data_IF_836788172315
#
_entry.id   IF_836788172315
#
_cell.length_a   1.000
_cell.length_b   1.000
_cell.length_c   1.000
_cell.angle_alpha   90.00
_cell.angle_beta   90.00
_cell.angle_gamma   90.00
#
_symmetry.space_group_name_H-M   'P 1'
#
loop_
_entity.id
_entity.type
_entity.pdbx_description
1 polymer ?
#
# COMPACT_ATOMS: atom_id res chain seq x y z
N UNK A 1 18.83 33.98 4.43
CA UNK A 1 19.09 32.88 3.11
C UNK A 1 18.72 31.65 3.62
N UNK A 2 17.66 31.09 3.82
CA UNK A 2 17.10 29.84 4.35
C UNK A 2 17.86 28.60 3.33
N UNK A 3 18.53 28.01 3.77
CA UNK A 3 19.17 26.45 3.03
C UNK A 3 18.70 25.39 3.39
N UNK A 4 17.47 24.90 3.14
CA UNK A 4 16.54 23.46 3.15
C UNK A 4 17.81 22.32 2.58
N UNK A 5 18.31 21.82 3.67
CA UNK A 5 19.21 20.41 3.30
C UNK A 5 18.48 19.38 2.69
N UNK A 6 18.50 19.44 1.40
CA UNK A 6 17.59 17.78 0.95
C UNK A 6 17.98 16.54 1.83
N UNK A 7 16.82 15.61 2.83
CA UNK A 7 16.93 14.46 3.03
C UNK A 7 17.27 13.58 2.23
N UNK A 8 18.80 13.09 1.60
CA UNK A 8 18.55 12.37 0.51
C UNK A 8 17.75 10.79 1.20
N UNK A 9 16.80 10.57 0.40
CA UNK A 9 15.97 9.40 1.42
C UNK A 9 17.05 8.39 0.99
N UNK A 10 16.84 7.37 1.60
CA UNK A 10 18.00 5.90 1.85
C UNK A 10 17.28 4.91 0.51
N UNK A 11 17.47 4.73 -0.57
CA UNK A 11 17.53 4.07 -1.53
C UNK A 11 16.98 2.78 -1.79
N UNK A 12 15.81 1.95 -1.19
CA UNK A 12 15.24 1.07 -0.95
C UNK A 12 15.62 0.20 -1.80
N UNK A 13 16.13 -0.81 -1.56
CA UNK A 13 16.39 -1.82 -2.19
C UNK A 13 15.89 -3.36 -2.34
N UNK A 14 15.12 -3.46 -3.49
CA UNK A 14 14.32 -4.49 -3.15
C UNK A 14 14.94 -5.23 -4.40
N UNK A 15 15.01 -6.81 -3.89
CA UNK A 15 14.80 -7.96 -4.25
C UNK A 15 13.92 -8.98 -5.09
N UNK A 16 13.34 -9.05 -6.28
CA UNK A 16 12.03 -9.81 -6.53
C UNK A 16 12.14 -11.00 -7.39
N UNK A 17 12.00 -11.57 -6.73
CA UNK A 17 12.26 -13.44 -7.23
C UNK A 17 10.76 -13.57 -7.72
N UNK A 18 10.19 -13.48 -8.55
CA UNK A 18 8.65 -13.68 -9.21
C UNK A 18 9.33 -13.93 -10.65
N UNK A 19 7.79 -14.73 -11.15
CA UNK A 19 7.77 -15.10 -12.39
C UNK A 19 6.86 -14.39 -13.18
N UNK A 20 7.39 -13.44 -14.33
CA UNK A 20 6.13 -12.83 -14.84
C UNK A 20 5.64 -13.45 -16.14
N UNK A 21 4.32 -12.75 -16.57
CA UNK A 21 4.12 -12.91 -17.95
C UNK A 21 3.68 -12.10 -18.40
N UNK A 22 4.21 -11.82 -19.66
CA UNK A 22 4.00 -11.13 -21.19
C UNK A 22 2.03 -10.51 -21.39
N UNK A 23 2.24 -9.62 -20.75
CA UNK A 23 0.63 -8.98 -20.75
C UNK A 23 0.12 -8.41 -21.93
N UNK A 24 0.92 -7.54 -22.54
CA UNK A 24 0.75 -6.12 -23.42
C UNK A 24 1.70 -5.82 -23.70
N UNK A 25 2.11 -4.66 -24.72
CA UNK A 25 2.77 -3.88 -25.11
C UNK A 25 2.17 -2.53 -25.91
N UNK A 26 2.76 -1.65 -25.23
CA UNK A 26 2.37 -0.15 -25.27
C UNK A 26 3.44 0.96 -25.53
N UNK A 27 3.04 1.47 -26.67
CA UNK A 27 3.61 2.67 -26.88
C UNK A 27 3.79 3.73 -25.65
N UNK A 28 4.55 4.79 -25.77
CA UNK A 28 4.55 6.06 -24.64
C UNK A 28 3.50 7.13 -25.63
N UNK A 29 2.30 7.88 -25.25
CA UNK A 29 1.89 8.74 -25.59
C UNK A 29 2.81 10.22 -25.47
N UNK A 30 2.05 11.32 -26.27
CA UNK A 30 2.93 12.62 -26.21
C UNK A 30 3.38 13.46 -25.01
N UNK A 31 2.57 12.87 -23.37
CA UNK A 31 3.10 13.47 -22.13
C UNK A 31 4.16 12.26 -21.68
N UNK A 32 4.85 11.13 -22.65
CA UNK A 32 5.58 9.95 -21.64
C UNK A 32 4.24 8.89 -20.84
N UNK A 33 3.34 8.88 -20.63
CA UNK A 33 2.65 8.05 -19.75
C UNK A 33 2.52 6.93 -21.13
N UNK A 34 2.67 5.80 -20.14
CA UNK A 34 2.06 4.29 -20.29
C UNK A 34 0.50 4.23 -19.93
N UNK A 35 -0.09 4.00 -20.73
CA UNK A 35 -1.58 3.67 -20.83
C UNK A 35 -1.61 1.99 -20.03
N UNK A 36 -2.36 1.98 -18.98
CA UNK A 36 -2.31 0.76 -18.12
C UNK A 36 -3.89 0.78 -19.38
N UNK A 37 -4.08 -0.36 -20.10
CA UNK A 37 -5.34 -0.48 -20.78
C UNK A 37 -5.85 -1.59 -19.96
N UNK A 38 -7.15 -1.77 -20.70
CA UNK A 38 -8.26 -2.21 -19.91
C UNK A 38 -8.07 -3.95 -19.59
N UNK A 39 -7.01 -4.60 -20.37
CA UNK A 39 -7.03 -6.14 -20.53
C UNK A 39 -6.27 -6.17 -18.75
N UNK A 40 -5.18 -5.33 -18.69
CA UNK A 40 -4.62 -5.23 -17.56
C UNK A 40 -5.09 -4.60 -16.11
N UNK A 41 -6.00 -3.84 -16.52
CA UNK A 41 -6.84 -3.18 -15.54
C UNK A 41 -7.96 -4.59 -14.75
N UNK A 42 -8.40 -5.08 -15.98
CA UNK A 42 -9.43 -6.39 -15.37
C UNK A 42 -8.39 -7.33 -14.43
N UNK A 43 -7.34 -7.68 -15.19
CA UNK A 43 -6.39 -8.37 -14.22
C UNK A 43 -6.12 -8.10 -13.16
N UNK A 44 -5.89 -6.73 -12.63
CA UNK A 44 -5.46 -6.08 -11.58
C UNK A 44 -6.88 -5.50 -10.52
N UNK A 45 -7.75 -5.03 -10.99
CA UNK A 45 -8.86 -4.35 -10.16
C UNK A 45 -9.97 -5.63 -9.93
N UNK A 46 -9.79 -6.25 -10.54
CA UNK A 46 -10.82 -7.67 -10.28
C UNK A 46 -11.00 -7.96 -8.32
N UNK A 47 -9.29 -7.50 -8.03
CA UNK A 47 -9.22 -7.97 -6.65
C UNK A 47 -8.92 -6.71 -5.26
N UNK A 48 -8.28 -5.79 -5.94
CA UNK A 48 -7.91 -4.88 -5.30
C UNK A 48 -8.40 -3.03 -5.46
N UNK A 49 -8.72 -2.31 -4.91
CA UNK A 49 -8.86 -1.17 -5.07
C UNK A 49 -7.80 -0.56 -5.35
N UNK A 50 -7.26 0.07 -6.25
CA UNK A 50 -5.78 0.33 -6.69
C UNK A 50 -6.12 2.24 -6.84
N UNK A 51 -5.21 2.84 -5.97
CA UNK A 51 -5.47 4.06 -6.14
C UNK A 51 -4.29 4.82 -6.71
N UNK A 52 -2.70 4.60 -6.70
CA UNK A 52 -1.65 4.55 -7.40
C UNK A 52 -0.44 3.11 -7.30
N UNK A 53 0.52 3.44 -8.05
CA UNK A 53 1.68 2.42 -7.80
C UNK A 53 2.83 3.12 -7.93
N UNK A 54 3.53 2.10 -7.06
CA UNK A 54 4.76 2.48 -6.47
C UNK A 54 5.91 2.28 -7.85
N UNK A 55 6.70 3.16 -8.32
CA UNK A 55 7.73 3.31 -9.72
C UNK A 55 8.84 3.07 -8.97
N UNK A 56 9.69 1.50 -9.29
CA UNK A 56 10.78 1.00 -9.36
C UNK A 56 11.59 0.72 -10.42
N UNK A 57 12.71 1.29 -10.80
CA UNK A 57 14.06 1.21 -11.61
C UNK A 57 15.00 0.09 -10.98
N UNK A 58 14.62 -1.16 -11.97
CA UNK A 58 16.17 -1.55 -11.52
C UNK A 58 17.33 -1.12 -13.02
N UNK A 59 18.41 -2.01 -12.26
CA UNK A 59 19.32 -0.85 -12.82
C UNK A 59 19.75 -1.67 -14.06
N UNK A 60 19.14 -2.42 -15.16
CA UNK A 60 19.01 -2.72 -16.46
C UNK A 60 18.23 -2.51 -17.35
N UNK A 61 17.54 -0.88 -16.58
CA UNK A 61 16.25 0.02 -17.26
C UNK A 61 14.38 -0.81 -16.76
N UNK A 62 14.84 -1.99 -16.01
CA UNK A 62 13.33 -2.83 -15.76
C UNK A 62 12.33 -1.30 -15.20
N UNK A 63 11.15 -1.18 -15.43
CA UNK A 63 10.41 -0.77 -14.63
C UNK A 63 9.40 -1.85 -13.63
N UNK A 64 9.29 -1.74 -12.67
CA UNK A 64 8.45 -2.17 -12.09
C UNK A 64 7.44 -1.57 -11.11
N UNK A 65 5.73 -1.56 -11.76
CA UNK A 65 4.72 -1.36 -11.11
C UNK A 65 4.23 -1.55 -9.97
N UNK A 66 4.31 -1.09 -8.61
CA UNK A 66 3.51 -2.14 -7.72
C UNK A 66 2.53 -1.54 -6.92
N UNK A 67 1.06 -1.82 -7.13
CA UNK A 67 0.04 -1.48 -6.67
C UNK A 67 0.16 -0.50 -5.21
N UNK A 68 -0.70 0.12 -5.00
CA UNK A 68 -0.97 1.01 -3.82
C UNK A 68 -2.14 1.60 -3.60
N UNK A 69 -2.51 1.69 -2.21
CA UNK A 69 -3.69 2.26 -2.22
C UNK A 69 -3.26 3.44 -0.72
N UNK A 70 -4.66 4.19 -1.29
CA UNK A 70 -4.20 5.81 -0.40
C UNK A 70 -4.33 5.46 0.81
N UNK A 71 -4.20 5.53 1.98
CA UNK A 71 -4.52 5.82 3.35
C UNK A 71 -4.90 7.54 3.27
N UNK A 72 -6.08 7.75 4.11
CA UNK A 72 -6.43 8.56 4.68
C UNK A 72 -5.72 9.18 5.72
N UNK A 73 -5.05 10.56 6.22
CA UNK A 73 -4.26 11.33 6.94
C UNK A 73 -4.20 11.26 8.35
N UNK A 74 -5.85 10.77 8.56
CA UNK A 74 -5.89 10.46 10.22
C UNK A 74 -5.56 8.78 10.18
N UNK A 75 -5.87 8.13 9.21
CA UNK A 75 -5.26 6.57 9.78
C UNK A 75 -4.29 6.07 9.88
N UNK A 76 -3.39 7.15 8.32
CA UNK A 76 -1.68 6.62 7.94
C UNK A 76 -0.41 6.33 9.53
N UNK A 77 -0.87 7.17 10.90
CA UNK A 77 -0.13 7.00 12.10
C UNK A 77 -0.35 5.03 12.28
N UNK A 78 -1.73 4.48 12.26
CA UNK A 78 -1.56 2.90 12.40
C UNK A 78 -0.93 2.28 11.75
N UNK A 79 -0.68 2.60 10.21
CA UNK A 79 -0.25 1.61 9.53
C UNK A 79 1.96 2.10 9.69
N UNK A 80 1.93 3.32 9.91
CA UNK A 80 3.25 3.54 10.46
C UNK A 80 4.00 3.21 11.32
N UNK A 81 2.82 2.64 12.92
CA UNK A 81 3.28 1.84 14.40
C UNK A 81 3.62 0.83 14.00
N UNK A 82 4.40 -0.29 13.76
CA UNK A 82 3.80 -2.10 13.85
C UNK A 82 3.12 -2.53 14.82
N UNK A 83 3.34 -1.92 15.79
CA UNK A 83 2.83 -2.28 17.18
C UNK A 83 1.48 -1.96 17.12
N UNK A 84 0.85 -0.97 16.65
CA UNK A 84 -0.33 -0.98 16.78
C UNK A 84 -0.95 -1.47 15.70
N UNK A 85 -0.65 -1.78 14.24
CA UNK A 85 -1.25 -2.32 13.45
C UNK A 85 -1.14 -3.59 14.02
N UNK A 86 -0.21 -4.33 14.78
CA UNK A 86 0.06 -5.66 14.87
C UNK A 86 -1.19 -6.26 15.77
N UNK A 87 -1.36 -5.33 16.97
CA UNK A 87 -2.43 -5.44 18.17
C UNK A 87 -3.72 -5.44 17.16
N UNK A 88 -4.24 -4.37 16.04
CA UNK A 88 -5.45 -4.33 15.36
C UNK A 88 -5.50 -5.87 14.39
N UNK A 89 -4.12 -6.13 14.19
CA UNK A 89 -4.67 -7.55 13.22
C UNK A 89 -5.17 -8.45 14.35
N UNK A 90 -4.30 -8.86 15.38
CA UNK A 90 -4.72 -9.61 16.31
C UNK A 90 -5.90 -9.41 16.78
N UNK A 91 -6.41 -8.13 16.82
CA UNK A 91 -8.23 -8.11 17.74
C UNK A 91 -9.13 -8.79 16.80
N UNK A 92 -8.86 -8.55 14.81
CA UNK A 92 -9.46 -8.97 14.02
C UNK A 92 -9.95 -10.53 13.95
N UNK A 93 -8.26 -10.76 14.03
CA UNK A 93 -8.11 -12.26 14.50
C UNK A 93 -9.25 -12.60 15.58
N UNK A 94 -9.41 -12.36 16.64
CA UNK A 94 -9.64 -12.98 18.51
C UNK A 94 -11.30 -12.86 17.74
N UNK A 95 -11.48 -11.50 17.41
CA UNK A 95 -12.82 -11.21 16.61
C UNK A 95 -13.57 -11.99 15.74
N UNK A 96 -12.85 -12.22 14.68
CA UNK A 96 -13.23 -13.66 13.55
C UNK A 96 -13.68 -14.96 14.43
N UNK A 97 -13.02 -15.35 15.82
CA UNK A 97 -12.62 -16.77 16.39
C UNK A 97 -13.81 -16.84 17.43
N UNK A 98 -14.40 -15.46 17.30
CA UNK A 98 -15.73 -15.46 18.59
C UNK A 98 -14.88 -14.97 19.90
N UNK A 99 -13.56 -14.23 19.92
CA UNK A 99 -13.43 -14.33 21.23
C UNK A 99 -13.75 -12.52 20.94
N UNK A 100 -15.07 -12.45 21.35
CA UNK A 100 -15.26 -10.67 21.75
C UNK A 100 -16.52 -11.12 22.90
N UNK A 101 -16.40 -9.78 23.30
CA UNK A 101 -17.57 -9.19 24.50
C UNK A 101 -18.35 -8.55 24.04
N UNK A 102 -19.75 -8.28 24.35
CA UNK A 102 -20.60 -7.47 24.09
C UNK A 102 -20.29 -6.56 25.14
N UNK A 103 -20.23 -4.77 24.80
CA UNK A 103 -20.07 -4.20 25.67
C UNK A 103 -21.71 -3.08 25.58
N UNK A 104 -21.93 -3.07 26.53
CA UNK A 104 -23.19 -2.41 26.90
C UNK A 104 -22.89 -1.14 26.88
N UNK A 105 -21.95 -0.44 27.47
CA UNK A 105 -21.54 1.03 27.42
C UNK A 105 -20.05 1.30 26.74
N UNK A 106 -19.96 2.35 26.02
CA UNK A 106 -18.95 2.29 25.14
C UNK A 106 -18.01 3.63 25.88
N UNK A 107 -18.79 4.28 25.89
CA UNK A 107 -17.65 5.40 26.96
C UNK A 107 -16.91 4.65 28.25
N UNK A 108 -17.82 4.20 29.21
CA UNK A 108 -17.36 3.62 30.11
C UNK A 108 -16.36 2.58 29.77
N UNK A 109 -15.97 1.82 29.06
CA UNK A 109 -15.17 0.81 28.94
C UNK A 109 -13.93 1.55 28.15
N UNK A 110 -14.09 2.36 27.22
CA UNK A 110 -12.68 3.07 26.93
C UNK A 110 -12.15 3.92 28.19
N UNK A 111 -12.75 4.81 29.16
CA UNK A 111 -12.43 5.39 30.49
C UNK A 111 -11.42 4.61 31.41
N UNK A 112 -12.09 3.29 30.97
CA UNK A 112 -11.07 2.08 32.13
C UNK A 112 -10.36 0.92 30.80
N UNK A 113 -9.82 1.47 30.05
CA UNK A 113 -8.98 1.05 29.03
C UNK A 113 -7.04 0.96 29.23
#
# INVERSE_FOLDING_TARGET
MKTTRASKGKKELLEIREKFMHVDTRPLDSKHRITLGGRLQKLLTSKLKIDSYQVFVGKEGDILLRPAVSIPSNEAWVYRNPEVIGKIRNGLQEAGNGKVEKVDNLEDFLDNL
#
